data_IF_079095125719
#
_entry.id   IF_079095125719
#
_cell.length_a   1.000
_cell.length_b   1.000
_cell.length_c   1.000
_cell.angle_alpha   90.00
_cell.angle_beta   90.00
_cell.angle_gamma   90.00
#
_symmetry.space_group_name_H-M   'P 1'
#
loop_
_entity.id
_entity.type
_entity.pdbx_description
1 polymer ?
#
# COMPACT_ATOMS: atom_id res chain seq x y z
N UNK A 1 25.68 -10.43 -11.84
CA UNK A 1 25.96 -9.32 -13.06
C UNK A 1 27.06 -9.93 -13.65
N UNK A 2 27.85 -10.13 -12.71
CA UNK A 2 29.93 -10.33 -13.88
C UNK A 2 29.59 -11.65 -14.29
N UNK A 3 28.81 -13.24 -14.15
CA UNK A 3 28.64 -13.72 -15.15
C UNK A 3 27.93 -13.74 -16.51
N UNK A 4 27.49 -12.65 -16.37
CA UNK A 4 26.20 -11.98 -17.64
C UNK A 4 27.58 -10.89 -17.87
N UNK A 5 28.50 -10.39 -17.87
CA UNK A 5 29.55 -9.82 -18.51
C UNK A 5 28.76 -8.23 -18.01
N UNK A 6 27.60 -8.23 -16.80
CA UNK A 6 27.91 -6.87 -16.81
C UNK A 6 28.33 -6.36 -15.43
N UNK A 7 29.35 -4.88 -15.23
CA UNK A 7 29.91 -4.77 -14.64
C UNK A 7 29.12 -4.13 -12.86
N UNK A 8 29.35 -4.80 -11.57
CA UNK A 8 28.49 -4.97 -10.67
C UNK A 8 28.69 -3.34 -9.92
N UNK A 9 30.04 -3.09 -10.41
CA UNK A 9 30.41 -1.60 -9.76
C UNK A 9 29.73 -0.52 -10.38
N UNK A 10 29.87 -0.47 -11.35
CA UNK A 10 29.07 0.56 -12.20
C UNK A 10 27.10 0.71 -12.03
N UNK A 11 26.77 -0.68 -12.09
CA UNK A 11 25.82 -1.13 -11.62
C UNK A 11 24.87 -0.11 -10.07
N UNK A 12 25.90 -0.68 -8.92
CA UNK A 12 25.75 -0.17 -7.90
C UNK A 12 26.08 1.45 -8.02
N UNK A 13 26.66 2.29 -8.38
CA UNK A 13 27.27 3.37 -8.56
C UNK A 13 25.80 4.09 -9.10
N UNK A 14 25.84 3.66 -10.35
CA UNK A 14 24.13 4.14 -11.31
C UNK A 14 23.00 3.90 -10.29
N UNK A 15 22.93 2.98 -9.36
CA UNK A 15 21.84 2.83 -8.05
C UNK A 15 22.25 4.24 -6.82
N UNK A 16 23.43 4.13 -6.42
CA UNK A 16 23.61 5.66 -5.76
C UNK A 16 23.13 6.63 -6.32
N UNK A 17 23.65 7.02 -7.91
CA UNK A 17 23.61 8.32 -8.71
C UNK A 17 21.98 8.69 -8.97
N UNK A 18 21.00 7.62 -8.89
CA UNK A 18 19.70 7.51 -9.54
C UNK A 18 18.87 7.97 -8.44
N UNK A 19 19.26 7.49 -6.78
CA UNK A 19 18.98 7.60 -6.10
C UNK A 19 19.18 8.99 -4.98
N UNK A 20 20.64 9.05 -5.23
CA UNK A 20 20.76 11.13 -4.66
C UNK A 20 21.60 11.52 -5.41
N UNK A 21 21.99 11.32 -6.52
CA UNK A 21 22.26 12.22 -7.60
C UNK A 21 21.41 13.47 -8.00
N UNK A 22 20.87 13.59 -7.62
CA UNK A 22 19.86 15.12 -7.71
C UNK A 22 18.58 15.36 -6.48
N UNK A 23 18.42 16.51 -6.40
CA UNK A 23 17.49 17.14 -5.51
C UNK A 23 16.30 16.33 -6.35
N UNK A 24 16.13 16.20 -7.27
CA UNK A 24 14.63 15.33 -8.24
C UNK A 24 14.42 14.38 -7.51
N UNK A 25 15.82 13.87 -7.66
CA UNK A 25 15.83 11.82 -7.24
C UNK A 25 15.59 11.51 -5.96
N UNK A 26 16.11 12.48 -5.89
CA UNK A 26 15.70 12.17 -4.11
C UNK A 26 14.89 12.49 -3.47
N UNK A 27 14.03 13.63 -4.04
CA UNK A 27 12.34 13.83 -3.81
C UNK A 27 11.81 12.61 -4.59
N UNK A 28 12.42 12.08 -5.16
CA UNK A 28 11.22 10.86 -5.86
C UNK A 28 11.49 9.70 -4.93
N UNK A 29 12.65 9.39 -4.98
CA UNK A 29 13.29 8.20 -3.55
C UNK A 29 12.01 8.85 -2.48
N UNK A 30 12.29 10.19 -1.96
CA UNK A 30 11.20 9.80 -0.79
C UNK A 30 9.96 10.01 -1.04
N UNK A 31 9.09 10.19 -2.05
CA UNK A 31 7.98 10.46 -2.59
C UNK A 31 7.42 9.09 -2.82
N UNK A 32 8.28 7.53 -3.26
CA UNK A 32 8.31 6.18 -3.35
C UNK A 32 8.07 5.54 -2.05
N UNK A 33 9.16 5.78 -1.59
CA UNK A 33 9.68 5.57 0.04
C UNK A 33 8.05 6.01 1.69
N UNK A 34 7.74 7.00 0.74
CA UNK A 34 6.43 7.38 2.13
C UNK A 34 5.50 6.60 1.87
N UNK A 35 4.35 6.00 0.53
CA UNK A 35 3.95 5.36 1.15
C UNK A 35 3.89 3.57 1.66
N UNK A 36 5.54 3.12 1.69
CA UNK A 36 6.45 2.24 1.61
C UNK A 36 5.91 2.23 3.29
N UNK A 37 6.53 3.42 3.95
CA UNK A 37 6.77 3.81 5.50
C UNK A 37 4.99 3.66 6.08
N UNK A 38 4.16 4.19 5.55
CA UNK A 38 3.13 4.39 6.32
C UNK A 38 2.48 3.21 6.40
N UNK A 39 2.44 2.43 5.05
CA UNK A 39 1.85 1.06 5.26
C UNK A 39 3.06 -0.09 6.33
N UNK A 40 4.01 0.16 6.05
CA UNK A 40 4.76 -0.19 7.49
C UNK A 40 4.02 0.14 8.55
N UNK A 41 4.17 1.42 8.94
CA UNK A 41 3.36 1.81 10.01
C UNK A 41 2.20 0.66 10.67
N UNK A 42 1.25 1.12 9.66
CA UNK A 42 -0.23 1.01 9.87
C UNK A 42 -0.16 -0.82 10.32
N UNK A 43 1.04 -1.43 9.79
CA UNK A 43 1.16 -2.90 10.06
C UNK A 43 2.00 -2.70 11.50
N UNK A 44 2.20 -2.42 11.77
CA UNK A 44 2.78 -2.06 13.06
C UNK A 44 2.35 -1.61 14.24
N UNK A 45 0.88 -1.02 14.14
CA UNK A 45 -0.05 -0.83 14.56
C UNK A 45 -0.75 -1.94 14.86
N UNK A 46 -1.50 -2.65 13.90
CA UNK A 46 -2.31 -3.86 13.72
C UNK A 46 -1.72 -5.01 14.43
N UNK A 47 -0.15 -5.36 14.76
CA UNK A 47 0.50 -5.76 15.19
C UNK A 47 0.16 -5.94 16.96
N UNK A 48 0.13 -4.88 17.39
CA UNK A 48 -0.27 -4.30 18.50
C UNK A 48 -1.66 -4.99 19.10
N UNK A 49 -2.64 -4.96 18.27
CA UNK A 49 -3.88 -5.28 18.62
C UNK A 49 -3.46 -7.28 18.04
N UNK A 50 -2.90 -7.95 18.12
CA UNK A 50 -2.70 -9.07 17.79
C UNK A 50 -2.87 -9.44 16.32
N UNK A 51 -3.52 -8.66 15.11
CA UNK A 51 -3.85 -8.53 14.18
C UNK A 51 -2.60 -8.62 13.13
N UNK A 52 -2.29 -9.96 12.48
CA UNK A 52 -1.52 -10.20 11.43
C UNK A 52 -1.96 -9.33 9.80
N UNK A 53 -1.78 -8.36 9.79
CA UNK A 53 -2.53 -8.04 8.42
C UNK A 53 -1.68 -7.71 7.15
N UNK A 54 -1.28 -8.74 6.79
CA UNK A 54 -0.38 -8.75 4.98
C UNK A 54 -0.96 -7.43 4.11
N UNK A 55 -2.80 -7.67 3.96
CA UNK A 55 -3.24 -7.07 3.51
C UNK A 55 -3.70 -5.71 3.24
N UNK A 56 -2.65 -4.96 3.87
CA UNK A 56 -2.20 -3.69 4.39
C UNK A 56 -2.04 -2.91 2.53
N UNK A 57 -1.21 -3.46 1.91
CA UNK A 57 -1.17 -3.47 0.25
C UNK A 57 -2.19 -2.91 -0.53
N UNK A 58 -3.37 -3.89 -0.37
CA UNK A 58 -4.37 -3.80 -0.96
C UNK A 58 -5.21 -2.54 -0.73
N UNK A 59 -5.64 -2.70 0.67
CA UNK A 59 -5.83 -0.87 1.65
C UNK A 59 -5.29 -0.26 0.90
N UNK A 60 -3.86 -0.26 0.58
CA UNK A 60 -3.08 1.15 0.15
C UNK A 60 -3.59 1.58 -1.54
N UNK A 61 -3.79 0.21 -1.83
CA UNK A 61 -4.64 1.04 -3.66
C UNK A 61 -5.61 1.18 -3.51
N UNK A 62 -6.60 -0.03 -2.91
CA UNK A 62 -8.00 1.17 -3.20
C UNK A 62 -8.53 1.94 -2.28
N UNK A 63 -7.65 2.22 -1.35
CA UNK A 63 -7.54 3.61 -0.37
C UNK A 63 -7.14 5.02 -1.61
N UNK A 64 -5.70 4.83 -2.49
CA UNK A 64 -5.65 5.51 -3.77
C UNK A 64 -6.73 6.23 -4.50
N UNK A 65 -6.98 4.97 -4.82
CA UNK A 65 -8.25 4.59 -5.97
C UNK A 65 -9.47 5.59 -4.99
N UNK A 66 -9.50 5.69 -4.30
CA UNK A 66 -11.27 6.55 -3.16
C UNK A 66 -10.59 7.86 -3.53
N UNK A 67 -8.89 8.24 -2.74
CA UNK A 67 -8.69 9.43 -3.16
C UNK A 67 -8.91 10.35 -4.54
N UNK A 68 -8.09 9.54 -5.23
CA UNK A 68 -8.41 9.84 -7.00
C UNK A 68 -9.70 9.98 -7.01
N UNK A 69 -11.15 9.69 -6.86
CA UNK A 69 -12.18 9.69 -7.03
C UNK A 69 -12.37 10.99 -6.78
N UNK A 70 -12.05 11.35 -6.01
CA UNK A 70 -12.12 12.91 -5.25
C UNK A 70 -11.67 14.30 -6.35
N UNK A 71 -10.87 13.33 -6.86
CA UNK A 71 -10.25 14.82 -7.70
C UNK A 71 -11.29 14.95 -9.44
N UNK A 72 -12.72 14.40 -9.54
CA UNK A 72 -13.44 14.35 -10.08
C UNK A 72 -14.50 15.59 -9.98
N UNK A 73 -14.47 15.92 -8.38
CA UNK A 73 -15.30 16.87 -8.37
C UNK A 73 -14.32 18.30 -7.67
N UNK A 74 -14.82 19.36 -7.96
CA UNK A 74 -13.69 20.76 -7.77
C UNK A 74 -14.79 21.37 -6.42
N UNK A 75 -13.52 21.65 -5.48
CA UNK A 75 -13.54 21.90 -4.22
C UNK A 75 -12.18 22.62 -3.81
N UNK A 76 -12.84 24.00 -2.95
CA UNK A 76 -11.29 24.69 -2.78
C UNK A 76 -10.32 23.84 -1.85
N UNK A 77 -9.26 24.18 -2.32
CA UNK A 77 -7.58 23.49 -2.25
C UNK A 77 -7.76 22.96 -1.07
N UNK A 78 -7.90 23.23 0.48
CA UNK A 78 -7.81 22.86 1.71
C UNK A 78 -9.11 21.54 1.76
N UNK A 79 -10.16 21.68 1.22
CA UNK A 79 -11.04 20.74 1.63
C UNK A 79 -11.21 19.60 0.40
N UNK A 80 -10.44 20.15 -0.74
CA UNK A 80 -10.16 18.80 -2.10
C UNK A 80 -9.40 17.68 -1.02
N UNK A 81 -7.99 18.10 0.02
CA UNK A 81 -7.40 17.25 0.55
C UNK A 81 -7.90 16.67 1.83
N UNK A 82 -8.66 17.38 2.57
CA UNK A 82 -9.72 16.50 4.27
C UNK A 82 -10.38 15.28 3.13
N UNK A 83 -11.15 15.69 2.13
CA UNK A 83 -12.37 15.13 1.78
C UNK A 83 -11.94 13.86 0.73
N UNK A 84 -10.80 13.71 0.10
CA UNK A 84 -9.74 12.87 -0.60
C UNK A 84 -9.24 12.25 0.27
N UNK A 85 -8.55 12.37 1.51
CA UNK A 85 -8.21 11.63 2.83
C UNK A 85 -9.50 10.93 3.27
N UNK A 86 -10.53 11.47 3.64
CA UNK A 86 -11.76 10.71 3.80
C UNK A 86 -12.15 9.34 3.14
N UNK A 87 -12.20 9.56 1.44
CA UNK A 87 -12.59 9.18 0.88
C UNK A 87 -11.53 7.69 0.83
N UNK A 88 -10.48 8.00 0.91
CA UNK A 88 -9.49 7.02 0.61
C UNK A 88 -9.44 6.19 2.03
N UNK A 89 -9.69 6.43 3.27
CA UNK A 89 -9.84 5.82 4.71
C UNK A 89 -11.07 5.40 4.32
N UNK A 90 -12.41 5.46 4.33
CA UNK A 90 -13.54 4.90 4.04
C UNK A 90 -13.54 3.34 2.68
N UNK A 91 -12.76 3.96 1.55
CA UNK A 91 -12.49 2.94 0.65
C UNK A 91 -11.57 1.95 1.00
N UNK A 92 -10.50 1.99 1.70
CA UNK A 92 -9.56 1.18 2.36
C UNK A 92 -10.79 0.45 3.49
N UNK A 93 -11.36 1.26 4.39
CA UNK A 93 -12.00 0.60 4.98
C UNK A 93 -12.67 -0.95 4.52
N UNK A 94 -13.69 -0.16 3.62
CA UNK A 94 -14.37 -1.05 3.06
C UNK A 94 -14.07 -2.09 2.21
N UNK A 95 -12.60 -2.23 1.45
CA UNK A 95 -12.20 -3.04 1.45
C UNK A 95 -11.62 -4.34 2.32
N UNK A 96 -10.90 -3.92 3.56
CA UNK A 96 -10.94 -4.81 5.14
C UNK A 96 -12.08 -5.60 5.81
N UNK A 97 -13.47 -5.02 4.97
CA UNK A 97 -14.39 -5.87 5.14
C UNK A 97 -14.72 -7.53 5.37
N UNK A 98 -14.38 -7.69 3.97
CA UNK A 98 -14.47 -8.89 3.20
C UNK A 98 -13.14 -9.71 4.36
N UNK A 99 -12.27 -9.66 5.17
CA UNK A 99 -11.33 -10.11 6.17
C UNK A 99 -12.10 -10.06 7.20
N UNK A 100 -13.01 -9.22 7.87
CA UNK A 100 -13.13 -9.24 9.10
C UNK A 100 -14.66 -10.17 9.03
N UNK A 101 -15.58 -9.76 7.92
CA UNK A 101 -16.55 -11.25 7.79
C UNK A 101 -16.07 -12.30 7.95
N UNK A 102 -15.14 -13.05 7.38
CA UNK A 102 -14.40 -13.95 6.79
C UNK A 102 -13.52 -14.77 8.78
N UNK A 103 -13.06 -13.57 9.28
CA UNK A 103 -12.57 -13.97 11.09
C UNK A 103 -13.86 -14.40 11.44
N UNK A 104 -15.04 -13.67 11.67
CA UNK A 104 -15.99 -13.29 12.62
C UNK A 104 -17.37 -14.84 12.35
N UNK A 105 -17.49 -15.26 10.84
CA UNK A 105 -18.17 -15.82 10.38
C UNK A 105 -17.34 -17.20 10.01
N UNK A 106 -16.59 -17.31 9.49
CA UNK A 106 -15.60 -18.61 9.70
C UNK A 106 -14.72 -19.17 10.67
N UNK A 107 -14.33 -18.25 11.16
CA UNK A 107 -13.16 -18.59 12.04
C UNK A 107 -11.59 -18.49 11.32
N UNK A 108 -12.00 -18.00 10.09
CA UNK A 108 -10.13 -18.12 9.47
C UNK A 108 -9.01 -17.69 9.61
N UNK A 109 -8.22 -17.76 9.31
CA UNK A 109 -6.73 -17.42 10.09
C UNK A 109 -6.79 -16.10 9.07
N UNK A 110 -6.49 -14.75 9.96
CA UNK A 110 -6.22 -13.48 9.49
C UNK A 110 -5.22 -13.54 8.15
N UNK A 111 -4.14 -14.25 8.68
CA UNK A 111 -2.82 -14.48 7.28
C UNK A 111 -3.33 -14.72 6.38
N UNK A 112 -4.14 -15.36 6.41
CA UNK A 112 -4.68 -16.24 5.36
C UNK A 112 -5.49 -15.31 4.19
N UNK A 113 -6.40 -15.19 4.91
CA UNK A 113 -7.33 -13.95 4.58
C UNK A 113 -7.10 -12.85 4.12
N UNK A 114 -6.20 -12.04 4.26
CA UNK A 114 -5.23 -11.03 4.10
C UNK A 114 -4.78 -11.37 2.90
N UNK A 115 -4.26 -12.35 3.19
CA UNK A 115 -3.11 -12.80 2.07
C UNK A 115 -3.79 -12.36 0.59
N UNK A 116 -5.08 -13.28 0.47
CA UNK A 116 -6.00 -13.27 -0.81
C UNK A 116 -6.42 -12.01 -1.04
N UNK A 117 -6.49 -11.11 -0.28
CA UNK A 117 -6.98 -9.85 -0.76
C UNK A 117 -5.50 -9.21 -1.10
N UNK A 118 -4.77 -9.54 -1.15
CA UNK A 118 -3.62 -8.80 -1.58
C UNK A 118 -3.60 -8.80 -3.56
N UNK A 119 -3.65 -10.13 -3.63
CA UNK A 119 -3.18 -10.84 -4.71
C UNK A 119 -4.09 -10.70 -5.98
N UNK A 120 -5.66 -10.88 -5.49
CA UNK A 120 -6.69 -11.43 -6.43
C UNK A 120 -7.93 -11.85 -4.85
N UNK A 121 -8.99 -10.58 -5.64
CA UNK A 121 -10.50 -11.02 -5.48
C UNK A 121 -10.50 -12.25 -5.64
N UNK A 122 -10.57 -13.06 -6.21
CA UNK A 122 -10.76 -14.45 -7.02
C UNK A 122 -10.73 -15.52 -5.87
N UNK A 123 -10.06 -15.57 -4.68
CA UNK A 123 -9.85 -16.99 -3.99
C UNK A 123 -11.00 -17.09 -3.14
N UNK A 124 -11.35 -16.12 -2.94
CA UNK A 124 -12.79 -16.14 -2.09
C UNK A 124 -13.82 -17.45 -1.68
N UNK A 125 -13.39 -18.18 -2.71
CA UNK A 125 -14.24 -19.52 -2.85
C UNK A 125 -13.39 -20.72 -1.88
N UNK A 126 -13.52 -21.24 -0.76
CA UNK A 126 -13.43 -21.59 -0.12
C UNK A 126 -14.71 -22.50 0.43
N UNK A 127 -15.74 -22.80 -0.45
CA UNK A 127 -16.58 -23.81 0.08
C UNK A 127 -15.48 -24.97 0.15
#
# INVERSE_FOLDING_TARGET
>A
MVVYGYDPVSAYSSLFRGSFGSFYSWAESLANATPLILTALTFAVAMRGGLFNIGAEGQLYIGALGAVSVSLIQLPYPLHVVVALLAAMLAGMIWSLPVALLKLGRGVHEVISTLCLTGSPIFLRFT
#
